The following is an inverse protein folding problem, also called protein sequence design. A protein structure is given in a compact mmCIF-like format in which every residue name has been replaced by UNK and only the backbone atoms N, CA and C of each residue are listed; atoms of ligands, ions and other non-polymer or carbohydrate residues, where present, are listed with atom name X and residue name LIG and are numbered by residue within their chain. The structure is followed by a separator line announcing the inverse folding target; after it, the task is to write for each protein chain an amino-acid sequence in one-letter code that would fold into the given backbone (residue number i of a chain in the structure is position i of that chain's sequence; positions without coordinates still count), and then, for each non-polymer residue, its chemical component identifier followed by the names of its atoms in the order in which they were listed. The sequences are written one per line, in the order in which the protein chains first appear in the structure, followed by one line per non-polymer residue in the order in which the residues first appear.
data_IF_945352265943
#
_entry.id   IF_945352265943
#
_cell.length_a   1.000
_cell.length_b   1.000
_cell.length_c   1.000
_cell.angle_alpha   90.00
_cell.angle_beta   90.00
_cell.angle_gamma   90.00
#
_symmetry.space_group_name_H-M   'P 1'
#
loop_
_entity.id
_entity.type
_entity.pdbx_description
1 polymer ?
#
# COMPACT_ATOMS: atom_id res chain seq x y z
N UNK A 1 14.92 -23.40 5.76
CA UNK A 1 13.72 -22.36 6.44
C UNK A 1 14.12 -21.00 6.60
N UNK A 2 15.76 -20.71 7.29
CA UNK A 2 16.03 -19.07 7.70
C UNK A 2 15.79 -18.43 6.07
N UNK A 3 16.59 -19.08 4.96
CA UNK A 3 16.33 -18.68 3.64
C UNK A 3 14.93 -18.67 2.81
N UNK A 4 14.06 -19.45 3.32
CA UNK A 4 12.86 -19.01 2.72
C UNK A 4 11.89 -18.10 3.55
N UNK A 5 12.43 -17.94 5.12
CA UNK A 5 11.71 -16.47 5.82
C UNK A 5 12.60 -15.44 4.77
N UNK A 6 14.26 -15.33 5.01
CA UNK A 6 14.31 -14.77 4.18
C UNK A 6 13.75 -13.83 3.24
N UNK A 7 13.79 -14.64 1.63
CA UNK A 7 13.19 -14.09 0.74
C UNK A 7 11.58 -13.74 0.96
N UNK A 8 10.80 -14.09 1.83
CA UNK A 8 9.40 -13.48 2.37
C UNK A 8 9.75 -12.16 2.79
N UNK A 9 10.29 -11.97 3.67
CA UNK A 9 10.77 -10.88 4.37
C UNK A 9 11.31 -9.81 3.52
N UNK A 10 11.77 -10.37 2.37
CA UNK A 10 12.72 -9.08 1.32
C UNK A 10 11.70 -8.95 0.38
N UNK A 11 10.79 -9.93 0.33
CA UNK A 11 9.66 -9.73 -0.42
C UNK A 11 8.48 -8.20 0.11
N UNK A 12 8.02 -8.83 1.22
CA UNK A 12 6.82 -8.19 1.70
C UNK A 12 7.62 -6.61 2.09
N UNK A 13 8.89 -6.42 2.47
CA UNK A 13 9.41 -5.26 2.73
C UNK A 13 9.65 -4.39 1.36
N UNK A 14 9.97 -4.92 0.82
CA UNK A 14 9.79 -4.44 -1.15
C UNK A 14 8.51 -3.82 -1.10
N UNK A 15 7.65 -4.78 -1.04
CA UNK A 15 6.17 -4.34 -1.25
C UNK A 15 5.63 -3.26 -0.51
N UNK A 16 5.90 -3.36 0.96
CA UNK A 16 5.59 -2.00 1.52
C UNK A 16 6.26 -0.61 0.97
N UNK A 17 7.57 -1.02 0.70
CA UNK A 17 8.44 0.07 0.20
C UNK A 17 8.10 0.71 -0.88
N UNK A 18 7.20 0.12 -1.88
CA UNK A 18 7.00 0.33 -3.35
C UNK A 18 5.21 1.46 -3.00
N UNK A 19 4.55 0.40 -1.98
CA UNK A 19 3.75 1.18 -1.88
C UNK A 19 3.72 2.60 -1.52
N UNK A 20 4.15 2.74 -0.58
CA UNK A 20 5.08 4.06 0.16
C UNK A 20 5.69 5.03 -1.23
N UNK A 21 6.07 4.43 -2.23
CA UNK A 21 6.50 5.52 -3.36
C UNK A 21 5.16 6.05 -4.24
N UNK A 22 4.14 4.83 -4.50
CA UNK A 22 3.42 5.04 -4.67
C UNK A 22 2.10 6.22 -4.39
N UNK A 23 1.82 6.43 -3.06
CA UNK A 23 1.51 7.16 -2.08
C UNK A 23 1.94 8.67 -1.82
N UNK A 24 3.29 8.61 -1.95
CA UNK A 24 3.83 9.82 -1.90
C UNK A 24 3.75 10.46 -4.11
N UNK A 25 3.90 9.31 -4.64
CA UNK A 25 2.80 10.10 -5.97
C UNK A 25 1.44 10.57 -6.06
N UNK A 26 0.63 9.87 -5.29
CA UNK A 26 -0.39 10.61 -5.13
C UNK A 26 -0.92 11.80 -4.02
N UNK A 27 0.40 11.78 -3.25
CA UNK A 27 0.23 13.04 -2.57
C UNK A 27 0.58 14.04 -3.26
N UNK A 28 1.59 14.07 -4.25
CA UNK A 28 1.68 15.33 -4.89
C UNK A 28 1.08 15.44 -5.79
N UNK A 29 -0.45 14.61 -6.67
CA UNK A 29 -0.95 14.89 -7.47
C UNK A 29 -2.49 15.17 -6.73
N UNK A 30 -2.75 14.99 -5.45
CA UNK A 30 -4.12 15.19 -5.26
C UNK A 30 -4.49 16.42 -5.01
N UNK A 31 -5.72 16.53 -5.70
CA UNK A 31 -6.14 18.07 -6.12
C UNK A 31 -6.90 19.10 -4.69
N UNK A 32 -6.79 18.11 -3.71
CA UNK A 32 -6.92 18.77 -2.29
C UNK A 32 -6.10 18.73 -1.10
N UNK A 33 -6.16 19.62 -0.36
CA UNK A 33 -5.04 19.43 1.04
C UNK A 33 -5.61 18.45 1.59
N UNK A 34 -6.67 17.87 2.05
CA UNK A 34 -7.21 17.13 2.79
C UNK A 34 -6.78 15.80 1.98
N UNK A 35 -6.71 15.54 1.05
CA UNK A 35 -7.06 14.62 0.05
C UNK A 35 -4.94 14.04 0.38
N UNK A 36 -4.27 15.48 -0.08
CA UNK A 36 -2.90 15.11 0.53
C UNK A 36 -2.47 14.57 1.99
N UNK A 37 -2.73 15.25 2.69
CA UNK A 37 -2.64 14.70 3.64
C UNK A 37 -3.56 13.36 3.87
N UNK A 38 -4.29 12.99 3.62
CA UNK A 38 -4.29 11.52 3.55
C UNK A 38 -3.86 10.57 2.28
N UNK A 39 -3.27 10.94 1.80
CA UNK A 39 -2.24 10.12 1.12
C UNK A 39 -0.39 9.77 2.12
N UNK A 40 0.08 11.20 2.22
CA UNK A 40 1.30 11.05 3.15
C UNK A 40 0.50 10.46 4.44
N UNK A 41 -0.02 10.25 4.90
CA UNK A 41 -0.77 9.12 6.05
C UNK A 41 -0.06 7.63 5.95
N UNK A 42 -0.99 7.59 4.55
CA UNK A 42 -1.26 6.03 3.63
C UNK A 42 0.49 5.84 3.47
N UNK A 43 1.07 7.09 2.72
CA UNK A 43 2.68 6.79 3.07
C UNK A 43 3.42 6.09 4.33
N UNK A 44 3.20 7.12 4.88
CA UNK A 44 3.78 6.72 6.55
C UNK A 44 3.37 5.29 7.36
N UNK A 45 2.39 4.83 6.75
CA UNK A 45 1.45 3.72 6.88
C UNK A 45 2.31 2.78 6.54
N UNK A 46 2.86 2.49 5.27
CA UNK A 46 3.80 1.70 4.28
C UNK A 46 4.67 1.51 4.85
N UNK A 47 5.16 2.87 5.05
CA UNK A 47 6.82 3.18 5.99
C UNK A 47 7.02 2.19 6.67
N UNK A 48 6.07 2.52 8.06
CA UNK A 48 6.26 1.95 9.12
C UNK A 48 5.74 0.15 9.49
N UNK A 49 4.95 -0.62 8.09
CA UNK A 49 5.06 -1.46 7.58
C UNK A 49 6.02 -2.25 7.75
N UNK A 50 7.21 -1.33 6.64
CA UNK A 50 8.11 -2.10 5.60
C UNK A 50 9.45 -2.01 7.23
N UNK A 51 9.16 -1.14 8.13
CA UNK A 51 10.06 -1.24 9.33
C UNK A 51 9.69 -1.98 10.18
N UNK A 52 8.88 -2.48 10.49
CA UNK A 52 8.14 -3.32 11.38
C UNK A 52 9.18 -4.87 10.87
N UNK A 53 9.08 -4.87 9.77
CA UNK A 53 9.03 -6.28 8.66
C UNK A 53 10.89 -6.43 9.26
N UNK A 54 11.32 -5.02 8.96
CA UNK A 54 12.89 -5.10 8.61
C UNK A 54 13.54 -5.37 9.83
N UNK A 55 13.07 -4.47 11.07
CA UNK A 55 13.15 -5.00 12.06
C UNK A 55 13.39 -6.36 12.68
N UNK A 56 12.40 -7.24 12.10
CA UNK A 56 12.54 -8.72 12.47
C UNK A 56 13.59 -9.27 11.71
N UNK A 57 13.54 -9.03 10.10
CA UNK A 57 14.87 -8.99 9.00
C UNK A 57 16.52 -9.19 10.17
N UNK A 58 16.59 -8.14 11.01
CA UNK A 58 17.94 -7.24 11.10
C UNK A 58 18.05 -8.57 12.48
N UNK A 59 17.15 -9.03 13.31
CA UNK A 59 16.82 -9.58 14.55
C UNK A 59 17.53 -11.18 13.47
N UNK A 60 17.17 -11.27 12.17
CA UNK A 60 17.87 -12.79 12.14
C UNK A 60 19.17 -12.88 11.14
N UNK A 61 19.18 -11.50 10.59
CA UNK A 61 20.42 -11.44 9.75
C UNK A 61 21.60 -10.42 10.26
N UNK A 62 21.49 -10.05 10.92
CA UNK A 62 22.17 -8.87 11.75
C UNK A 62 22.69 -7.53 10.60
N UNK A 63 21.71 -7.29 9.78
CA UNK A 63 21.81 -6.09 9.29
C UNK A 63 20.31 -5.84 8.62
N UNK A 64 19.77 -4.88 7.77
CA UNK A 64 19.13 -4.26 6.98
C UNK A 64 18.55 -4.53 6.00
N UNK A 65 17.62 -4.63 5.90
CA UNK A 65 17.51 -4.92 4.60
C UNK A 65 16.80 -3.60 3.76
N UNK A 66 17.80 -3.16 2.81
CA UNK A 66 17.81 -1.98 1.72
C UNK A 66 17.95 -2.08 0.26
N UNK A 67 16.91 -2.04 0.11
CA UNK A 67 16.57 -2.46 -1.69
C UNK A 67 16.62 -1.37 -2.21
N UNK A 68 17.33 -1.36 -3.63
CA UNK A 68 16.85 -0.22 -4.87
C UNK A 68 15.28 -0.28 -5.32
N UNK A 69 14.41 0.54 -4.72
CA UNK A 69 13.05 0.40 -5.17
C UNK A 69 12.72 1.21 -6.18
N UNK A 70 11.98 0.10 -6.98
CA UNK A 70 11.58 0.97 -8.77
C UNK A 70 10.57 2.09 -8.32
N UNK A 71 10.93 2.75 -9.15
CA UNK A 71 9.99 4.52 -9.09
C UNK A 71 8.67 3.55 -9.50
N UNK A 72 7.53 4.28 -9.03
CA UNK A 72 5.76 3.76 -8.85
C UNK A 72 5.99 4.53 -10.55
N UNK A 73 4.90 3.22 -11.41
CA UNK A 73 4.65 3.48 -12.87
C UNK A 73 3.16 4.62 -12.23
N UNK A 74 3.35 6.00 -13.35
CA UNK A 74 2.22 7.01 -13.29
C UNK A 74 1.05 6.96 -14.40
N UNK A 75 0.07 6.70 -14.09
CA UNK A 75 -1.05 6.38 -15.09
C UNK A 75 -1.30 7.59 -15.71
N UNK A 76 -1.18 8.46 -15.48
CA UNK A 76 -1.57 10.11 -15.86
C UNK A 76 -2.38 11.31 -14.70
N UNK A 77 -3.11 10.90 -14.10
CA UNK A 77 -4.14 11.39 -13.41
C UNK A 77 -4.07 10.91 -12.34
N UNK A 78 -4.18 11.34 -11.07
CA UNK A 78 -4.57 11.09 -9.47
C UNK A 78 -6.10 10.04 -9.08
N UNK A 79 -7.03 10.06 -10.55
CA UNK A 79 -7.88 9.21 -10.40
C UNK A 79 -7.43 8.44 -11.14
N UNK A 80 -6.85 7.88 -11.82
CA UNK A 80 -5.78 6.67 -12.95
C UNK A 80 -5.29 6.22 -11.61
N UNK A 81 -4.76 6.60 -11.29
CA UNK A 81 -3.27 6.01 -9.64
C UNK A 81 -4.17 5.78 -8.68
N UNK A 82 -5.29 6.39 -8.47
CA UNK A 82 -6.06 5.75 -7.17
C UNK A 82 -6.99 4.40 -7.53
N UNK A 83 -7.15 4.09 -8.71
CA UNK A 83 -7.79 3.27 -9.24
C UNK A 83 -6.82 2.06 -9.58
N UNK A 84 -5.68 2.16 -10.11
CA UNK A 84 -4.86 1.09 -9.92
C UNK A 84 -3.63 0.85 -8.74
N UNK A 85 -3.79 1.91 -7.61
CA UNK A 85 -3.66 1.43 -6.30
C UNK A 85 -4.85 0.87 -5.89
N UNK A 86 -6.10 0.86 -5.83
CA UNK A 86 -7.41 -0.22 -5.12
C UNK A 86 -6.71 -1.37 -5.54
N UNK A 87 -7.02 -1.42 -6.94
CA UNK A 87 -6.30 -2.89 -7.05
C UNK A 87 -5.56 -3.62 -6.89
N UNK A 88 -4.34 -2.51 -6.65
CA UNK A 88 -3.03 -3.21 -6.22
C UNK A 88 -3.17 -3.37 -4.62
N UNK A 89 -3.43 -2.82 -3.92
CA UNK A 89 -3.73 -3.14 -2.37
C UNK A 89 -4.68 -4.63 -2.12
N UNK A 90 -5.69 -4.71 -2.88
CA UNK A 90 -6.26 -5.44 -2.75
C UNK A 90 -5.79 -6.66 -2.80
N UNK A 91 -4.78 -7.03 -3.60
CA UNK A 91 -3.47 -7.82 -4.37
C UNK A 91 -2.99 -8.14 -3.10
N UNK A 92 -2.42 -6.63 -2.91
CA UNK A 92 -1.40 -7.03 -1.37
C UNK A 92 -1.82 -7.52 0.10
N UNK A 93 -3.06 -7.03 0.24
CA UNK A 93 -4.35 -7.39 1.17
C UNK A 93 -4.09 -9.62 0.87
N UNK A 94 -4.71 -9.80 0.06
CA UNK A 94 -4.64 -11.39 0.02
C UNK A 94 -3.24 -11.77 -0.04
N UNK A 95 -1.98 -11.04 -0.37
CA UNK A 95 -0.45 -11.78 0.06
C UNK A 95 -0.07 -11.67 1.61
N UNK A 96 -0.37 -10.46 1.97
CA UNK A 96 -0.18 -10.59 3.44
C UNK A 96 -0.91 -11.24 4.06
N UNK A 97 -2.30 -11.65 3.75
CA UNK A 97 -3.63 -13.10 4.88
C UNK A 97 -3.06 -14.51 3.94
N UNK A 98 -2.26 -14.22 2.97
CA UNK A 98 -1.69 -15.42 2.50
C UNK A 98 -0.72 -16.32 3.19
N UNK A 99 0.44 -15.29 3.75
CA UNK A 99 1.88 -15.50 4.69
C UNK A 99 1.05 -15.48 5.89
N UNK A 100 0.22 -14.68 6.35
CA UNK A 100 -0.28 -15.33 7.83
C UNK A 100 -0.95 -16.40 7.57
N UNK A 101 -1.45 -17.07 6.91
CA UNK A 101 -1.90 -18.83 7.37
C UNK A 101 -0.40 -19.82 6.44
N UNK A 102 0.33 -19.45 6.31
CA UNK A 102 1.34 -19.76 5.38
C UNK A 102 1.98 -20.91 6.40
N UNK A 103 1.74 -22.60 6.52
CA UNK A 103 2.41 -22.99 7.72
C UNK A 103 4.45 -23.01 7.73
N UNK A 104 5.16 -22.39 6.66
CA UNK A 104 6.74 -22.32 6.37
C UNK A 104 7.09 -21.33 6.97
N UNK A 105 5.86 -20.26 7.17
CA UNK A 105 6.79 -19.28 8.31
C UNK A 105 6.41 -19.19 10.01
N UNK A 106 7.35 -18.82 10.35
CA UNK A 106 7.22 -18.73 11.64
C UNK A 106 6.22 -17.90 12.48
N UNK A 107 5.42 -18.00 14.31
CA UNK A 107 4.73 -17.18 14.64
C UNK A 107 4.72 -15.86 14.27
N UNK A 108 6.09 -15.21 14.41
CA UNK A 108 6.33 -13.92 14.11
C UNK A 108 6.17 -13.18 13.19
N UNK A 109 6.28 -14.04 11.94
CA UNK A 109 5.93 -13.67 10.34
C UNK A 109 5.07 -13.65 10.44
N UNK A 110 3.81 -14.78 10.66
CA UNK A 110 2.44 -14.89 10.82
C UNK A 110 1.64 -13.60 11.69
N UNK A 111 2.16 -13.23 13.19
CA UNK A 111 1.45 -12.18 13.78
C UNK A 111 1.82 -10.76 12.94
N UNK A 112 3.05 -10.50 12.52
CA UNK A 112 3.19 -9.53 11.44
C UNK A 112 2.31 -9.15 10.36
N UNK A 113 2.26 -10.30 9.44
CA UNK A 113 1.34 -10.30 8.22
C UNK A 113 0.25 -10.37 8.22
N UNK A 114 -0.58 -10.57 9.09
CA UNK A 114 -1.78 -10.54 9.82
C UNK A 114 -2.24 -8.90 10.11
N UNK A 115 -1.16 -8.54 10.89
CA UNK A 115 -1.89 -6.97 11.25
C UNK A 115 -1.18 -6.47 10.02
N UNK A 116 -0.12 -6.31 9.26
CA UNK A 116 -0.43 -5.64 7.95
C UNK A 116 -1.44 -5.52 7.34
N UNK A 117 -1.75 -6.71 6.81
CA UNK A 117 -2.69 -7.53 6.15
C UNK A 117 -4.23 -6.16 6.45
N UNK A 118 -4.21 -6.52 8.05
CA UNK A 118 -5.45 -5.16 8.41
C UNK A 118 -5.37 -3.61 7.98
N UNK A 119 -3.77 -3.39 8.27
CA UNK A 119 -3.53 -1.63 7.86
C UNK A 119 -4.10 -1.56 6.14
N UNK A 120 -3.45 -2.35 5.47
CA UNK A 120 -3.97 -2.42 3.93
C UNK A 120 -4.91 -2.53 3.69
N UNK A 121 -5.92 -3.06 4.65
CA UNK A 121 -7.53 -3.39 4.01
C UNK A 121 -8.08 -1.89 4.78
N UNK A 122 -7.56 -1.47 5.61
CA UNK A 122 -8.41 0.07 6.28
C UNK A 122 -8.18 0.78 4.56
N UNK A 123 -6.98 0.75 4.44
CA UNK A 123 -6.39 1.77 3.41
C UNK A 123 -7.34 1.45 2.13
N UNK A 124 -7.50 0.34 1.73
CA UNK A 124 -7.80 0.04 0.56
C UNK A 124 -9.44 0.40 0.84
N UNK A 125 -10.04 0.50 1.70
CA UNK A 125 -11.53 0.75 2.02
C UNK A 125 -11.96 2.51 1.93
N UNK A 126 -10.55 3.16 2.60
CA UNK A 126 -10.75 4.62 2.48
C UNK A 126 -10.13 5.13 0.91
N UNK A 127 -9.48 3.87 0.48
CA UNK A 127 -9.22 4.56 -1.07
C UNK A 127 -10.45 4.52 -1.89
N UNK A 128 -11.09 3.38 -1.75
CA UNK A 128 -12.99 2.81 -2.24
C UNK A 128 -13.39 4.33 -2.43
N UNK A 129 -13.66 4.60 -0.78
CA UNK A 129 -14.71 6.01 -0.93
C UNK A 129 -13.99 7.10 -1.43
N UNK A 130 -12.59 7.27 -1.59
CA UNK A 130 -11.91 8.11 -2.13
C UNK A 130 -12.73 8.45 -3.55
N UNK A 131 -12.49 7.17 -4.25
CA UNK A 131 -12.48 7.08 -5.44
C UNK A 131 -13.78 7.29 -5.96
N UNK A 132 -15.14 6.50 -5.11
CA UNK A 132 -16.76 6.93 -5.24
C UNK A 132 -16.89 8.10 -5.29
N UNK A 133 -16.19 8.92 -4.30
CA UNK A 133 -16.62 10.25 -4.34
C UNK A 133 -15.85 11.15 -5.66
N UNK A 134 -14.52 10.80 -6.11
CA UNK A 134 -14.43 11.29 -7.17
C UNK A 134 -15.53 11.10 -8.76
N UNK A 135 -16.03 9.98 -8.49
CA UNK A 135 -16.98 9.78 -9.53
C UNK A 135 -18.70 10.35 -9.11
N UNK A 136 -18.76 10.73 -7.89
CA UNK A 136 -20.01 11.22 -7.82
C UNK A 136 -19.78 12.58 -8.52
N UNK A 137 -18.95 13.21 -7.83
CA UNK A 137 -18.64 14.11 -7.99
C UNK A 137 -18.03 14.99 -9.91
N UNK A 138 -18.03 13.90 -10.88
CA UNK A 138 -17.55 14.06 -12.04
C UNK A 138 -18.88 13.74 -12.49
N UNK A 139 -19.99 13.07 -12.01
CA UNK A 139 -21.40 12.71 -12.63
C UNK A 139 -22.30 14.11 -12.43
N UNK A 140 -22.18 14.74 -11.46
CA UNK A 140 -22.63 15.86 -10.79
C UNK A 140 -22.28 16.99 -11.67
N UNK A 141 -20.71 17.58 -11.94
CA UNK A 141 -20.40 18.51 -12.72
C UNK A 141 -21.05 18.32 -14.19
N UNK A 142 -21.26 16.67 -14.66
CA UNK A 142 -21.79 16.45 -16.18
C UNK A 142 -22.78 16.89 -16.05
N UNK A 143 -23.84 16.46 -14.86
CA UNK A 143 -25.25 17.16 -14.80
C UNK A 143 -25.42 18.15 -15.18
N UNK A 144 -24.23 19.12 -14.56
CA UNK A 144 -24.44 20.34 -14.66
C UNK A 144 -23.59 21.40 -15.68
N UNK A 145 -23.06 20.23 -16.45
CA UNK A 145 -23.07 20.91 -17.64
C UNK A 145 -24.14 20.59 -19.12
N UNK A 146 -24.43 19.88 -18.82
CA UNK A 146 -25.68 19.53 -19.90
C UNK A 146 -26.63 20.37 -20.13
N UNK A 147 -26.53 20.76 -21.26
CA UNK A 147 -27.96 21.41 -22.21
C UNK A 147 -29.05 21.19 -22.12
N UNK A 148 -30.10 22.00 -21.37
CA UNK A 148 -31.54 22.12 -21.05
C UNK A 148 -32.04 21.67 -22.42
#
# INVERSE_FOLDING_TARGET
MILLTNKTLQYLIYNQLYSAGVYELLATQAPTEILQTQMKLFQQDSLNNASYLDRYYQELNTSSYNPIVREPVDHGTFKKNVYWMLEYEGTNTRIFVDESFNGQNDATIKSLTSYISSSIDRRNTKLTNIYLNILDNEIANNKKTSPK
#
